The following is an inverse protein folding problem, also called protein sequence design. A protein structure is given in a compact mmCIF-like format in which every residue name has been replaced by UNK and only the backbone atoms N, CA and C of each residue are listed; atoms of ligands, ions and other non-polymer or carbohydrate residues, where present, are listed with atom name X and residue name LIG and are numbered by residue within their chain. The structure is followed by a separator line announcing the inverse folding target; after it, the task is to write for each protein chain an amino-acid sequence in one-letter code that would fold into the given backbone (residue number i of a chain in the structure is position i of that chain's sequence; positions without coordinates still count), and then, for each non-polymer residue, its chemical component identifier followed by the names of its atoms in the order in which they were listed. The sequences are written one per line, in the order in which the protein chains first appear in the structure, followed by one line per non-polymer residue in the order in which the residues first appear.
data_IF_424147346972
#
_entry.id   IF_424147346972
#
_cell.length_a   1.000
_cell.length_b   1.000
_cell.length_c   1.000
_cell.angle_alpha   90.00
_cell.angle_beta   90.00
_cell.angle_gamma   90.00
#
_symmetry.space_group_name_H-M   'P 1'
#
loop_
_entity.id
_entity.type
_entity.pdbx_description
1 polymer ?
#
# COMPACT_ATOMS: atom_id res chain seq x y z
N UNK A 1 -28.94 -57.20 4.78
CA UNK A 1 -27.09 -56.88 5.98
C UNK A 1 -26.86 -55.52 5.16
N UNK A 2 -27.24 -53.95 5.59
CA UNK A 2 -26.75 -53.24 6.84
C UNK A 2 -24.97 -53.45 7.19
N UNK A 3 -24.65 -52.66 6.84
CA UNK A 3 -23.60 -51.88 7.48
C UNK A 3 -22.97 -50.49 6.46
N UNK A 4 -24.35 -49.80 7.04
CA UNK A 4 -23.89 -48.44 7.33
C UNK A 4 -22.47 -47.74 7.55
N UNK A 5 -22.19 -46.80 7.35
CA UNK A 5 -21.24 -45.57 6.84
C UNK A 5 -20.20 -45.85 7.50
N UNK A 6 -19.24 -45.99 7.05
CA UNK A 6 -17.89 -45.19 7.97
C UNK A 6 -17.36 -43.65 6.98
N UNK A 7 -18.19 -42.89 7.51
CA UNK A 7 -18.17 -41.46 7.35
C UNK A 7 -18.15 -40.88 8.99
N UNK A 8 -16.39 -41.03 9.22
CA UNK A 8 -16.25 -40.14 10.36
C UNK A 8 -14.62 -39.97 10.77
N UNK A 9 -13.98 -40.10 9.81
CA UNK A 9 -12.72 -39.89 10.33
C UNK A 9 -11.43 -39.28 8.87
N UNK A 10 -11.73 -38.18 8.18
CA UNK A 10 -10.91 -37.15 7.68
C UNK A 10 -11.14 -35.79 7.59
N UNK A 11 -11.41 -35.42 9.40
CA UNK A 11 -11.72 -34.27 9.01
C UNK A 11 -10.45 -33.17 9.60
N UNK A 12 -9.66 -33.37 9.68
CA UNK A 12 -8.95 -32.70 10.36
C UNK A 12 -6.76 -33.04 9.55
N UNK A 13 -6.64 -32.16 8.25
CA UNK A 13 -5.21 -31.68 8.17
C UNK A 13 -5.13 -30.39 6.90
N UNK A 14 -5.31 -29.50 7.56
CA UNK A 14 -4.37 -28.35 7.18
C UNK A 14 -5.44 -27.33 6.55
N UNK A 15 -5.56 -26.63 7.75
CA UNK A 15 -5.63 -25.47 6.90
C UNK A 15 -4.83 -24.11 6.58
N UNK A 16 -4.05 -24.75 5.49
CA UNK A 16 -3.04 -24.06 4.33
C UNK A 16 -3.75 -22.32 4.46
N UNK A 17 -3.22 -21.69 5.24
CA UNK A 17 -3.53 -20.48 5.00
C UNK A 17 -1.98 -20.15 3.56
N UNK A 18 -2.46 -20.49 2.71
CA UNK A 18 -1.52 -19.68 1.58
C UNK A 18 -1.51 -18.28 1.29
N UNK A 19 -0.56 -17.61 2.89
CA UNK A 19 0.04 -16.11 1.92
C UNK A 19 0.68 -16.72 0.55
N UNK A 20 0.16 -16.45 0.02
CA UNK A 20 0.63 -16.51 -1.72
C UNK A 20 0.61 -14.98 -1.67
N UNK A 21 1.63 -13.88 -1.48
CA UNK A 21 2.27 -12.81 -1.84
C UNK A 21 2.81 -13.43 -2.96
N UNK A 22 1.58 -13.50 -4.27
CA UNK A 22 1.73 -13.24 -6.02
C UNK A 22 2.62 -12.24 -6.12
N UNK A 23 3.49 -12.14 -5.82
CA UNK A 23 4.90 -11.14 -6.34
C UNK A 23 4.21 -11.18 -7.67
N UNK A 24 3.32 -10.51 -7.92
CA UNK A 24 2.90 -10.39 -9.66
C UNK A 24 2.59 -9.43 -10.37
N UNK A 25 2.00 -8.32 -9.66
CA UNK A 25 2.06 -6.90 -10.11
C UNK A 25 2.70 -5.75 -9.17
N UNK A 26 3.92 -5.90 -8.16
CA UNK A 26 4.74 -5.21 -7.14
C UNK A 26 5.27 -4.81 -8.59
N UNK A 27 5.37 -3.50 -9.18
CA UNK A 27 6.11 -2.49 -9.63
C UNK A 27 7.31 -2.88 -8.71
N UNK A 28 8.26 -3.03 -9.53
CA UNK A 28 9.84 -3.35 -9.38
C UNK A 28 10.65 -1.63 -8.80
N UNK A 29 9.55 -1.54 -7.38
CA UNK A 29 10.61 -0.02 -6.51
C UNK A 29 11.67 -0.15 -6.08
N UNK A 30 12.62 -0.51 -7.11
CA UNK A 30 13.65 -0.22 -7.32
C UNK A 30 14.59 0.41 -7.96
N UNK A 31 13.70 1.03 -8.96
CA UNK A 31 14.49 1.74 -10.01
C UNK A 31 14.00 3.08 -9.48
N UNK A 32 15.34 4.52 -9.16
CA UNK A 32 15.02 5.31 -8.60
C UNK A 32 13.45 5.95 -8.58
N UNK A 33 13.08 6.52 -7.84
CA UNK A 33 11.92 7.27 -7.82
C UNK A 33 12.07 8.50 -8.51
N UNK A 34 11.60 8.46 -9.87
CA UNK A 34 11.72 9.69 -10.27
C UNK A 34 11.73 11.11 -9.45
N UNK A 35 12.54 11.72 -8.92
CA UNK A 35 12.59 12.66 -8.66
C UNK A 35 11.90 13.62 -9.03
N UNK A 36 10.78 13.73 -9.80
CA UNK A 36 9.67 14.45 -9.49
C UNK A 36 10.01 15.67 -9.24
N UNK A 37 10.31 16.99 -10.02
CA UNK A 37 10.51 18.09 -9.49
C UNK A 37 9.80 18.79 -8.45
N UNK A 38 10.50 19.15 -7.05
CA UNK A 38 9.45 18.66 -6.27
C UNK A 38 8.77 20.48 -6.62
N UNK A 39 7.80 20.47 -6.50
CA UNK A 39 6.69 21.91 -6.38
C UNK A 39 6.67 21.39 -4.65
N UNK A 40 7.82 22.17 -3.70
CA UNK A 40 7.99 22.51 -2.21
C UNK A 40 6.38 22.43 -1.61
N UNK A 41 5.55 21.49 -1.27
CA UNK A 41 4.65 21.64 -0.87
C UNK A 41 4.08 20.88 -0.16
N UNK A 42 4.25 20.90 1.25
CA UNK A 42 3.93 19.83 1.93
C UNK A 42 2.71 19.20 2.34
N UNK A 43 2.14 18.34 3.03
CA UNK A 43 1.00 17.37 3.22
C UNK A 43 -0.09 18.31 3.48
N UNK A 44 0.34 19.24 4.50
CA UNK A 44 -0.36 20.11 4.80
C UNK A 44 -1.10 20.88 3.98
N UNK A 45 -0.52 21.65 3.07
CA UNK A 45 -0.85 22.33 2.25
C UNK A 45 -1.69 21.55 1.20
N UNK A 46 -1.49 20.55 0.90
CA UNK A 46 -2.20 19.68 0.07
C UNK A 46 -3.63 19.30 0.58
N UNK A 47 -3.59 18.79 2.17
CA UNK A 47 -4.56 18.69 2.76
C UNK A 47 -5.76 20.07 2.90
N UNK A 48 -4.61 20.96 2.83
CA UNK A 48 -6.01 22.14 3.09
C UNK A 48 -6.20 22.60 1.42
N UNK A 49 -5.93 22.29 0.95
CA UNK A 49 -6.21 22.83 -0.52
C UNK A 49 -7.26 21.16 -1.14
N UNK A 50 -7.79 20.10 -0.26
CA UNK A 50 -8.82 19.52 -0.25
C UNK A 50 -8.30 18.14 -0.91
N UNK A 51 -7.04 17.76 -0.79
CA UNK A 51 -6.50 16.37 -1.12
C UNK A 51 -6.88 15.94 -0.13
N UNK A 52 -7.04 14.21 -0.85
CA UNK A 52 -7.50 13.54 0.41
C UNK A 52 -6.51 12.46 0.03
N UNK A 53 -5.79 11.61 1.73
CA UNK A 53 -5.04 10.78 2.12
C UNK A 53 -5.83 9.65 1.59
N UNK A 54 -5.05 9.10 -0.01
CA UNK A 54 -6.22 7.59 -0.43
C UNK A 54 -5.52 6.26 0.46
N UNK A 55 -4.26 6.65 0.90
CA UNK A 55 -3.39 5.07 1.13
C UNK A 55 -2.17 5.87 1.58
N UNK A 56 -1.31 4.88 2.80
CA UNK A 56 -0.10 5.16 3.68
C UNK A 56 0.46 3.95 3.64
N UNK A 57 1.47 3.96 2.88
CA UNK A 57 2.33 2.86 2.73
C UNK A 57 3.85 3.38 3.49
N UNK A 58 4.32 1.84 4.72
CA UNK A 58 5.66 2.08 4.90
C UNK A 58 6.60 1.72 4.44
N UNK A 59 7.78 2.00 4.13
CA UNK A 59 8.37 1.66 3.28
C UNK A 59 10.10 1.83 3.68
N UNK A 60 10.68 0.52 4.04
CA UNK A 60 12.07 0.63 4.42
C UNK A 60 12.59 1.62 5.79
N UNK A 61 11.60 1.94 6.72
CA UNK A 61 11.87 2.98 7.71
C UNK A 61 11.17 4.32 7.55
N UNK A 62 10.44 4.53 6.49
CA UNK A 62 9.69 6.01 6.14
C UNK A 62 8.49 5.32 5.97
N UNK A 63 7.71 6.67 5.93
CA UNK A 63 6.15 6.34 4.89
C UNK A 63 6.02 7.11 4.03
N UNK A 64 5.32 6.44 2.85
CA UNK A 64 5.16 7.21 1.34
C UNK A 64 3.62 7.17 1.67
N UNK A 65 2.93 8.71 1.31
CA UNK A 65 1.34 8.39 1.58
C UNK A 65 0.61 9.00 0.53
N UNK A 66 0.05 8.36 -0.15
CA UNK A 66 -0.68 8.97 -1.11
C UNK A 66 -2.26 9.82 -1.16
N UNK A 67 -1.15 10.93 -2.10
CA UNK A 67 -3.04 11.74 -2.01
C UNK A 67 -3.59 12.28 -3.38
N UNK A 68 -4.69 12.30 -3.24
CA UNK A 68 -5.52 12.37 -4.15
C UNK A 68 -6.80 13.22 -4.31
N UNK A 69 -6.81 14.48 -5.57
CA UNK A 69 -7.74 15.21 -5.61
C UNK A 69 -8.57 15.03 -7.30
N UNK A 70 -9.62 14.39 -7.83
CA UNK A 70 -10.13 14.31 -9.06
C UNK A 70 -8.75 13.34 -9.34
N UNK A 71 -8.57 14.31 -10.46
CA UNK A 71 -7.52 13.59 -11.62
C UNK A 71 -5.75 13.88 -11.51
N UNK A 72 -5.40 14.74 -10.10
CA UNK A 72 -4.26 14.92 -9.44
C UNK A 72 -4.22 13.79 -8.16
N UNK A 73 -2.79 13.93 -8.35
CA UNK A 73 -2.25 12.66 -7.83
C UNK A 73 -1.12 13.11 -6.84
N UNK A 74 -0.86 12.84 -5.89
CA UNK A 74 0.82 13.99 -5.11
C UNK A 74 1.49 12.43 -4.27
N UNK A 75 2.62 12.20 -4.07
CA UNK A 75 3.04 11.07 -3.21
C UNK A 75 3.92 12.12 -2.59
N UNK A 76 3.94 12.09 -1.08
CA UNK A 76 4.66 12.33 -0.04
C UNK A 76 5.19 11.67 1.04
N UNK A 77 6.55 11.54 1.02
CA UNK A 77 7.76 10.68 1.92
C UNK A 77 7.73 11.51 2.97
N UNK A 78 7.23 11.19 4.37
CA UNK A 78 7.33 11.66 5.45
C UNK A 78 8.99 11.38 5.78
N UNK A 79 9.67 12.03 5.98
CA UNK A 79 10.99 12.14 6.46
C UNK A 79 11.03 12.53 8.02
N UNK A 80 10.02 12.96 8.82
CA UNK A 80 10.00 13.02 10.48
C UNK A 80 8.34 13.30 10.60
N UNK A 81 8.12 13.41 11.42
CA UNK A 81 6.11 13.89 12.02
C UNK A 81 5.85 14.87 11.20
N UNK A 82 7.09 16.07 11.38
CA UNK A 82 6.70 17.37 10.85
C UNK A 82 7.26 18.04 9.09
N UNK A 83 8.19 16.84 9.19
CA UNK A 83 8.75 17.38 7.24
C UNK A 83 8.16 16.34 7.17
N UNK A 84 7.95 16.55 5.76
CA UNK A 84 7.26 16.03 4.74
C UNK A 84 7.95 16.49 3.40
N UNK A 85 8.12 15.36 2.23
CA UNK A 85 8.10 16.05 0.75
C UNK A 85 7.50 15.63 0.29
N UNK A 86 6.39 15.95 -1.27
CA UNK A 86 5.39 15.93 -1.87
C UNK A 86 6.03 16.40 -3.08
N UNK A 87 5.75 15.04 -4.05
CA UNK A 87 5.77 15.10 -5.08
C UNK A 87 4.56 14.62 -6.02
N UNK A 88 4.41 15.46 -7.15
CA UNK A 88 2.55 15.22 -8.34
C UNK A 88 3.02 14.09 -9.05
N UNK A 89 2.59 13.01 -9.08
CA UNK A 89 1.74 11.90 -9.69
C UNK A 89 1.61 12.57 -11.21
N UNK A 90 1.42 13.38 -11.73
CA UNK A 90 1.07 13.16 -13.08
C UNK A 90 1.40 12.79 -13.48
#
# INVERSE_FOLDING_TARGET
MRLLPLVSIVLLSASGAFAQEAGGLGLKLGQEAPTAPAAKTSMGDLLSKGYEIKTAVPNGGKFVVFLQKDQSAYACEMKSLTASQCGALN
#
